data_IF_647500314356
#
_entry.id   IF_647500314356
#
_cell.length_a   1.000
_cell.length_b   1.000
_cell.length_c   1.000
_cell.angle_alpha   90.00
_cell.angle_beta   90.00
_cell.angle_gamma   90.00
#
_symmetry.space_group_name_H-M   'P 1'
#
loop_
_entity.id
_entity.type
_entity.pdbx_description
1 polymer ?
#
# COMPACT_ATOMS: atom_id res chain seq x y z
N UNK A 1 32.06 1.86 -37.29
CA UNK A 1 32.84 1.03 -35.85
C UNK A 1 31.38 1.60 -34.90
N UNK A 2 30.81 0.54 -34.62
CA UNK A 2 29.93 -0.16 -33.59
C UNK A 2 30.01 -1.32 -32.67
N UNK A 3 30.62 -1.11 -31.20
CA UNK A 3 30.47 -1.74 -30.50
C UNK A 3 29.35 -1.53 -29.89
N UNK A 4 28.34 -2.89 -29.69
CA UNK A 4 27.64 -3.02 -29.25
C UNK A 4 27.22 -2.87 -27.61
N UNK A 5 26.33 -2.50 -27.29
CA UNK A 5 26.64 -2.18 -25.77
C UNK A 5 26.67 -3.41 -25.20
N UNK A 6 27.90 -3.34 -24.09
CA UNK A 6 28.05 -3.90 -22.61
C UNK A 6 27.77 -3.72 -21.68
N UNK A 7 27.44 -4.88 -20.91
CA UNK A 7 26.49 -5.37 -19.68
C UNK A 7 27.93 -5.25 -18.70
N UNK A 8 28.34 -4.94 -17.58
CA UNK A 8 29.37 -5.53 -16.58
C UNK A 8 28.47 -6.22 -16.13
N UNK A 9 28.59 -7.59 -15.48
CA UNK A 9 27.95 -8.57 -14.16
C UNK A 9 29.28 -8.25 -13.41
N UNK A 10 28.59 -7.57 -12.17
CA UNK A 10 30.18 -8.22 -11.26
C UNK A 10 29.52 -8.57 -9.82
N UNK A 11 29.56 -9.38 -9.20
CA UNK A 11 29.76 -9.46 -7.79
C UNK A 11 29.38 -8.54 -6.60
N UNK A 12 29.02 -7.54 -6.61
CA UNK A 12 28.76 -6.84 -5.81
C UNK A 12 28.11 -6.97 -4.19
N UNK A 13 29.12 -6.72 -3.12
CA UNK A 13 28.80 -7.22 -1.79
C UNK A 13 27.30 -6.43 -1.56
N UNK A 14 26.25 -7.29 -0.87
CA UNK A 14 25.08 -7.32 -0.42
C UNK A 14 25.28 -5.95 0.20
N UNK A 15 24.27 -5.13 -0.24
CA UNK A 15 23.98 -3.75 0.27
C UNK A 15 22.90 -4.32 1.80
N UNK A 16 23.62 -4.54 3.11
CA UNK A 16 22.75 -4.53 4.06
C UNK A 16 21.10 -3.60 4.26
N UNK A 17 20.49 -3.04 3.57
CA UNK A 17 19.40 -2.82 4.19
C UNK A 17 18.13 -3.70 4.41
N UNK A 18 17.61 -3.61 5.19
CA UNK A 18 17.02 -5.08 6.09
C UNK A 18 15.69 -5.23 4.86
N UNK A 19 14.95 -3.92 4.56
CA UNK A 19 13.94 -3.64 3.75
C UNK A 19 14.49 -4.53 2.40
N UNK A 20 15.46 -4.62 2.09
CA UNK A 20 15.65 -5.11 0.74
C UNK A 20 16.02 -6.72 0.74
N UNK A 21 14.93 -7.14 0.05
CA UNK A 21 14.80 -8.64 -0.13
C UNK A 21 14.77 -9.04 -1.59
N UNK A 22 14.67 -10.35 -2.08
CA UNK A 22 15.09 -10.80 -3.29
C UNK A 22 14.12 -10.62 -4.00
N UNK A 23 12.73 -10.61 -3.57
CA UNK A 23 11.50 -9.95 -4.16
C UNK A 23 11.35 -8.73 -4.64
N UNK A 24 12.34 -7.58 -3.90
CA UNK A 24 12.30 -6.36 -4.02
C UNK A 24 13.68 -6.06 -5.06
N UNK A 25 15.06 -6.67 -4.87
CA UNK A 25 15.76 -6.56 -6.26
C UNK A 25 15.60 -7.17 -7.47
N UNK A 26 14.50 -8.02 -7.53
CA UNK A 26 14.09 -8.84 -8.62
C UNK A 26 12.52 -8.37 -9.20
N UNK A 27 12.10 -7.01 -8.66
CA UNK A 27 11.34 -6.62 -8.77
C UNK A 27 9.67 -7.06 -8.83
N UNK A 28 9.71 -8.56 -8.35
CA UNK A 28 8.77 -9.59 -8.58
C UNK A 28 7.83 -9.05 -7.47
N UNK A 29 8.21 -8.40 -6.05
CA UNK A 29 7.35 -7.79 -5.14
C UNK A 29 6.27 -6.82 -5.61
N UNK A 30 6.56 -5.96 -6.40
CA UNK A 30 5.72 -5.15 -7.24
C UNK A 30 4.98 -5.52 -8.07
N UNK A 31 5.25 -6.67 -9.21
CA UNK A 31 4.64 -7.36 -9.89
C UNK A 31 3.57 -7.85 -8.43
N UNK A 32 3.70 -8.36 -7.83
CA UNK A 32 2.62 -8.59 -6.57
C UNK A 32 2.08 -7.78 -6.07
N UNK A 33 2.39 -6.31 -5.56
CA UNK A 33 1.78 -5.75 -5.10
C UNK A 33 0.82 -4.96 -6.25
N UNK A 34 1.25 -5.32 -7.81
CA UNK A 34 -0.26 -4.78 -8.81
C UNK A 34 -1.10 -5.52 -8.77
N UNK A 35 -0.53 -7.31 -8.56
CA UNK A 35 -1.15 -8.19 -8.81
C UNK A 35 -2.40 -8.40 -7.62
N UNK A 36 -2.31 -8.36 -6.02
CA UNK A 36 -2.95 -8.21 -5.00
C UNK A 36 -3.76 -7.06 -5.07
N UNK A 37 -3.48 -5.56 -5.62
CA UNK A 37 -4.40 -4.54 -5.60
C UNK A 37 -5.70 -4.56 -6.47
N UNK A 38 -5.39 -5.05 -7.91
CA UNK A 38 -6.16 -5.28 -8.71
C UNK A 38 -7.05 -6.59 -8.30
N UNK A 39 -6.48 -8.22 -8.08
CA UNK A 39 -7.71 -8.93 -8.14
C UNK A 39 -8.16 -9.31 -6.21
N UNK A 40 -7.18 -9.00 -5.60
CA UNK A 40 -7.22 -9.63 -4.16
C UNK A 40 -8.69 -9.05 -3.67
N UNK A 41 -9.23 -9.71 -2.86
CA UNK A 41 -10.47 -9.58 -2.06
C UNK A 41 -9.71 -9.17 -0.74
N UNK A 42 -10.21 -8.07 -0.40
CA UNK A 42 -9.84 -7.26 0.86
C UNK A 42 -10.51 -7.93 2.19
N UNK A 43 -10.00 -8.40 3.07
CA UNK A 43 -10.27 -9.00 4.27
C UNK A 43 -10.13 -8.31 6.00
N UNK A 44 -10.47 -8.19 6.56
CA UNK A 44 -10.99 -7.97 8.20
C UNK A 44 -10.03 -8.88 8.85
N UNK A 45 -8.37 -8.33 9.18
CA UNK A 45 -7.81 -9.10 9.89
C UNK A 45 -8.23 -9.53 11.17
N UNK A 46 -9.06 -8.97 11.67
CA UNK A 46 -9.84 -10.10 13.16
C UNK A 46 -10.92 -10.56 12.72
N UNK A 47 -11.42 -10.77 11.31
CA UNK A 47 -13.12 -11.43 11.39
C UNK A 47 -12.97 -11.84 10.62
N UNK A 48 -12.22 -11.97 9.43
CA UNK A 48 -12.19 -12.65 8.16
C UNK A 48 -13.30 -12.10 7.25
N UNK A 49 -13.95 -10.88 7.11
CA UNK A 49 -15.17 -10.42 6.70
C UNK A 49 -14.27 -9.67 5.22
N UNK A 50 -15.20 -9.94 4.27
CA UNK A 50 -14.85 -9.18 2.96
C UNK A 50 -15.20 -7.51 3.47
N UNK A 51 -14.46 -6.68 3.27
CA UNK A 51 -14.49 -5.01 2.93
C UNK A 51 -14.87 -4.85 1.82
N UNK A 52 -16.29 -3.86 1.88
CA UNK A 52 -17.15 -3.44 1.30
C UNK A 52 -16.54 -2.11 1.37
N UNK A 53 -16.71 -0.64 0.15
CA UNK A 53 -16.85 0.50 -0.15
C UNK A 53 -18.10 1.17 1.07
N UNK A 54 -17.79 1.66 1.55
CA UNK A 54 -18.70 2.33 3.12
C UNK A 54 -19.06 3.94 1.82
N UNK A 55 -20.99 3.64 2.14
CA UNK A 55 -21.38 5.27 1.36
C UNK A 55 -21.31 6.14 2.32
N UNK A 56 -21.33 7.51 2.03
CA UNK A 56 -21.11 8.69 3.06
C UNK A 56 -21.96 8.51 3.80
N UNK A 57 -23.50 8.34 3.93
CA UNK A 57 -24.53 8.25 4.55
C UNK A 57 -24.47 7.16 5.85
N UNK A 58 -23.82 5.90 5.06
CA UNK A 58 -23.15 5.06 6.61
C UNK A 58 -22.04 5.20 7.56
N UNK A 59 -21.22 6.06 6.97
CA UNK A 59 -20.07 7.11 8.16
C UNK A 59 -20.65 7.88 8.61
N UNK A 60 -21.51 8.55 7.98
CA UNK A 60 -22.10 9.72 9.21
C UNK A 60 -22.95 8.89 10.15
N UNK A 61 -24.07 7.78 9.66
CA UNK A 61 -24.65 7.21 10.88
C UNK A 61 -23.70 6.62 11.99
N UNK A 62 -22.43 5.92 11.67
CA UNK A 62 -21.45 5.48 12.46
C UNK A 62 -20.80 6.15 13.17
N UNK A 63 -20.25 7.77 12.89
CA UNK A 63 -20.44 9.03 13.78
C UNK A 63 -21.35 9.12 14.56
N UNK A 64 -22.55 9.27 13.90
CA UNK A 64 -23.28 9.45 15.29
C UNK A 64 -24.09 8.62 15.82
N UNK A 65 -23.86 7.22 16.13
CA UNK A 65 -23.84 6.23 16.71
C UNK A 65 -22.63 6.14 17.85
N UNK A 66 -21.92 7.14 17.90
CA UNK A 66 -21.30 6.82 18.85
C UNK A 66 -21.83 7.77 20.21
N UNK A 67 -21.20 7.27 21.50
CA UNK A 67 -21.76 7.82 23.35
C UNK A 67 -21.49 9.17 22.72
N UNK A 68 -22.73 10.05 23.26
CA UNK A 68 -22.66 11.38 23.83
C UNK A 68 -21.20 12.06 24.72
N UNK A 69 -20.78 13.27 24.30
CA UNK A 69 -19.71 13.39 25.46
C UNK A 69 -18.30 13.04 24.91
N UNK A 70 -18.38 12.31 24.04
CA UNK A 70 -16.81 11.67 23.66
C UNK A 70 -16.36 13.08 22.13
N UNK A 71 -15.16 13.49 22.98
CA UNK A 71 -14.50 15.11 21.95
C UNK A 71 -13.62 14.07 20.83
N UNK A 72 -14.10 14.02 19.70
CA UNK A 72 -13.25 13.99 18.85
C UNK A 72 -12.85 14.96 17.77
N UNK A 73 -11.96 14.74 17.07
CA UNK A 73 -10.92 15.92 16.30
C UNK A 73 -11.29 15.37 14.99
N UNK A 74 -11.95 15.96 13.98
CA UNK A 74 -12.21 16.00 12.76
C UNK A 74 -11.11 16.53 11.42
N UNK A 75 -10.71 15.65 11.29
CA UNK A 75 -9.65 15.83 10.08
C UNK A 75 -9.93 15.75 8.81
N UNK A 76 -10.06 16.58 7.80
CA UNK A 76 -9.69 16.61 6.31
C UNK A 76 -8.69 16.54 5.61
N UNK A 77 -7.90 15.43 5.76
CA UNK A 77 -6.37 15.48 4.91
C UNK A 77 -6.65 15.30 3.43
N UNK A 78 -6.57 16.71 2.75
CA UNK A 78 -7.43 16.76 1.45
C UNK A 78 -6.20 16.37 0.41
N UNK A 79 -4.94 16.24 1.12
CA UNK A 79 -3.58 15.76 -0.19
C UNK A 79 -3.05 15.23 1.04
N UNK A 80 -2.44 13.66 0.03
CA UNK A 80 -2.29 12.62 0.47
C UNK A 80 -1.05 12.28 -0.67
N UNK A 81 0.07 12.14 0.07
CA UNK A 81 1.27 11.52 -0.77
C UNK A 81 1.41 11.73 -2.04
N UNK A 82 0.39 12.93 -2.71
CA UNK A 82 0.58 13.56 -3.93
C UNK A 82 1.77 14.69 -4.10
N UNK A 83 2.54 14.66 -5.35
CA UNK A 83 3.81 15.34 -5.49
C UNK A 83 3.07 16.44 -6.07
N UNK A 84 2.91 18.06 -5.97
CA UNK A 84 2.43 18.81 -6.73
C UNK A 84 1.09 19.10 -6.12
#
# INVERSE_FOLDING_TARGET
EGLSPAISIEQKSTSHNPRSTVGTITEIHDYLRLLFARVGEPRCPDHDVPLAAQTVSQMVDNVLSQPEGKRLMLLAPIIKERKG
#
